data_IF_484671730747
#
_entry.id   IF_484671730747
#
_cell.length_a   1.000
_cell.length_b   1.000
_cell.length_c   1.000
_cell.angle_alpha   90.00
_cell.angle_beta   90.00
_cell.angle_gamma   90.00
#
_symmetry.space_group_name_H-M   'P 1'
#
loop_
_entity.id
_entity.type
_entity.pdbx_description
1 polymer ?
#
# COMPACT_ATOMS: atom_id res chain seq x y z
N UNK A 1 -5.00 15.85 1.53
CA UNK A 1 -3.42 16.33 2.07
C UNK A 1 -2.23 16.23 1.03
N UNK A 2 -1.79 16.46 0.47
CA UNK A 2 -0.28 16.18 -0.39
C UNK A 2 0.76 16.60 0.45
N UNK A 3 1.71 15.71 -0.13
CA UNK A 3 2.81 15.33 0.64
C UNK A 3 3.85 15.05 -0.78
N UNK A 4 4.81 16.17 -0.51
CA UNK A 4 6.13 16.22 -1.74
C UNK A 4 7.57 16.06 -0.61
N UNK A 5 7.97 14.53 -2.22
CA UNK A 5 9.49 14.12 -1.49
C UNK A 5 10.24 14.39 -2.86
N UNK A 6 11.52 14.23 -2.79
CA UNK A 6 12.34 14.31 -3.54
C UNK A 6 12.23 14.23 -5.20
N UNK A 7 11.08 13.08 -5.43
CA UNK A 7 11.03 12.17 -6.99
C UNK A 7 9.57 12.79 -7.01
N UNK A 8 8.54 12.96 -5.94
CA UNK A 8 7.29 12.14 -6.17
C UNK A 8 6.08 13.56 -5.01
N UNK A 9 4.90 13.76 -6.37
CA UNK A 9 3.79 13.97 -5.51
C UNK A 9 2.88 13.38 -5.02
N UNK A 10 2.62 12.86 -3.43
CA UNK A 10 1.84 12.16 -2.98
C UNK A 10 0.69 12.93 -2.96
N UNK A 11 -0.74 12.68 -3.92
CA UNK A 11 -2.28 13.71 -4.22
C UNK A 11 -3.10 12.50 -4.11
N UNK A 12 -4.35 13.36 -3.50
CA UNK A 12 -5.60 12.18 -3.64
C UNK A 12 -5.54 12.20 -5.37
N UNK A 13 -6.08 11.23 -5.69
CA UNK A 13 -6.79 10.71 -6.90
C UNK A 13 -7.47 11.61 -7.65
N UNK A 14 -7.58 12.10 -9.05
CA UNK A 14 -7.98 12.98 -10.09
C UNK A 14 -9.07 12.05 -10.96
N UNK A 15 -9.92 12.09 -11.87
CA UNK A 15 -10.62 11.86 -13.12
C UNK A 15 -9.42 10.89 -13.79
N UNK A 16 -8.85 12.23 -14.17
CA UNK A 16 -7.50 12.17 -15.26
C UNK A 16 -6.74 11.34 -14.95
N UNK A 17 -6.82 10.49 -13.80
CA UNK A 17 -5.51 9.83 -13.57
C UNK A 17 -5.99 8.29 -13.68
N UNK A 18 -6.88 7.86 -15.07
CA UNK A 18 -7.92 6.77 -14.92
C UNK A 18 -6.50 5.75 -15.92
N UNK A 19 -6.11 6.40 -16.92
CA UNK A 19 -5.09 5.52 -17.56
C UNK A 19 -3.96 4.47 -17.43
N UNK A 20 -3.33 5.73 -16.41
CA UNK A 20 -2.37 5.24 -15.40
C UNK A 20 -2.10 4.47 -14.29
N UNK A 21 -3.55 4.27 -13.47
CA UNK A 21 -4.13 3.49 -12.31
C UNK A 21 -4.56 2.11 -13.59
N UNK A 22 -5.45 2.12 -14.61
CA UNK A 22 -5.51 1.38 -14.83
C UNK A 22 -4.31 0.56 -15.79
N UNK A 23 -3.03 0.90 -15.94
CA UNK A 23 -1.76 0.48 -16.37
C UNK A 23 -1.37 -0.17 -15.65
N UNK A 24 -1.22 -0.10 -14.53
CA UNK A 24 -0.55 -0.62 -12.99
C UNK A 24 -1.82 -1.89 -12.55
N UNK A 25 -2.99 -1.87 -12.74
CA UNK A 25 -3.88 -2.68 -11.99
C UNK A 25 -3.66 -3.59 -12.92
N UNK A 26 -3.65 -3.26 -14.52
CA UNK A 26 -3.74 -5.12 -15.56
C UNK A 26 -2.70 -5.42 -15.03
N UNK A 27 -1.70 -4.56 -14.90
CA UNK A 27 -0.13 -5.30 -14.43
C UNK A 27 -0.52 -7.13 -13.14
N UNK A 28 -1.08 -6.26 -12.48
CA UNK A 28 -1.73 -7.52 -11.16
C UNK A 28 -2.85 -8.43 -11.65
N UNK A 29 -3.66 -8.63 -12.64
CA UNK A 29 -4.42 -9.21 -13.06
C UNK A 29 -4.00 -10.87 -12.75
N UNK A 30 -3.05 -11.20 -12.36
CA UNK A 30 -2.36 -12.29 -12.45
C UNK A 30 -1.55 -12.44 -11.64
N UNK A 31 -1.83 -11.39 -10.29
CA UNK A 31 -0.28 -11.27 -9.72
C UNK A 31 -0.96 -11.98 -8.25
N UNK A 32 -0.51 -13.20 -7.37
CA UNK A 32 -0.35 -14.41 -6.74
C UNK A 32 -0.66 -13.42 -4.78
N UNK A 33 -0.24 -12.22 -5.18
CA UNK A 33 0.11 -11.54 -3.52
C UNK A 33 -1.55 -10.36 -4.01
N UNK A 34 -1.70 -10.11 -4.83
CA UNK A 34 -2.57 -8.54 -5.09
C UNK A 34 -3.98 -9.19 -5.38
N UNK A 35 -4.93 -8.88 -5.19
CA UNK A 35 -6.23 -9.32 -5.78
C UNK A 35 -7.17 -8.41 -6.79
N UNK A 36 -6.55 -8.43 -7.97
CA UNK A 36 -7.72 -7.23 -9.34
C UNK A 36 -8.08 -8.70 -10.23
N UNK A 37 -8.48 -9.89 -10.13
CA UNK A 37 -8.64 -10.70 -11.02
C UNK A 37 -9.74 -10.36 -12.09
N UNK A 38 -9.79 -10.52 -13.10
CA UNK A 38 -10.90 -10.27 -14.65
C UNK A 38 -10.78 -8.60 -14.21
N UNK A 39 -9.82 -7.86 -13.72
CA UNK A 39 -9.88 -6.35 -14.21
C UNK A 39 -10.04 -5.81 -16.04
N UNK A 40 -10.72 -5.11 -16.26
CA UNK A 40 -11.10 -4.69 -17.65
C UNK A 40 -11.09 -3.18 -17.54
N UNK A 41 -10.90 -2.57 -18.59
CA UNK A 41 -10.89 -1.15 -18.90
C UNK A 41 -12.16 -0.67 -18.11
N UNK A 42 -13.41 -1.34 -18.58
CA UNK A 42 -15.06 -0.96 -18.54
C UNK A 42 -14.82 -0.86 -16.43
N UNK A 43 -14.67 -2.32 -16.22
CA UNK A 43 -15.02 -2.48 -15.12
C UNK A 43 -13.91 -1.51 -14.01
N UNK A 44 -12.58 -1.17 -14.23
CA UNK A 44 -11.56 -0.57 -13.75
C UNK A 44 -11.90 0.67 -13.54
N UNK A 45 -12.92 1.42 -13.75
CA UNK A 45 -13.41 2.88 -13.61
C UNK A 45 -14.05 2.85 -12.20
N UNK A 46 -14.80 1.81 -11.69
CA UNK A 46 -15.13 1.66 -10.16
C UNK A 46 -13.99 1.86 -9.30
N UNK A 47 -13.05 1.59 -9.76
CA UNK A 47 -11.67 1.27 -9.11
C UNK A 47 -11.12 2.58 -8.92
N UNK A 48 -11.20 3.82 -9.55
CA UNK A 48 -10.68 4.50 -10.07
C UNK A 48 -11.77 6.02 -9.07
N UNK A 49 -13.16 5.75 -9.55
CA UNK A 49 -14.04 6.46 -8.41
C UNK A 49 -14.08 6.26 -7.16
N UNK A 50 -13.77 4.67 -6.74
CA UNK A 50 -13.61 4.07 -5.01
C UNK A 50 -12.58 5.10 -4.91
N UNK A 51 -10.99 5.12 -5.22
CA UNK A 51 -10.10 6.05 -5.02
C UNK A 51 -10.20 7.66 -5.21
N UNK A 52 -10.86 8.17 -5.90
CA UNK A 52 -11.19 9.79 -6.01
C UNK A 52 -12.41 9.58 -4.52
N UNK A 53 -13.05 8.76 -4.75
CA UNK A 53 -13.68 9.49 -3.43
C UNK A 53 -13.16 9.15 -2.05
N UNK A 54 -12.35 8.59 -1.32
CA UNK A 54 -11.15 8.13 -0.85
C UNK A 54 -10.66 8.98 0.07
N UNK A 55 -10.52 9.32 1.28
CA UNK A 55 -9.11 10.19 1.86
C UNK A 55 -8.19 9.32 1.96
N UNK A 56 -8.37 7.52 2.06
CA UNK A 56 -7.49 6.57 2.05
C UNK A 56 -6.55 6.32 1.26
N UNK A 57 -6.44 6.59 -0.03
CA UNK A 57 -5.36 6.07 -0.93
C UNK A 57 -4.61 7.70 -1.55
N UNK A 58 -3.45 7.72 -1.72
CA UNK A 58 -2.59 8.69 -2.17
C UNK A 58 -1.97 8.22 -3.87
N UNK A 59 -2.41 8.89 -5.03
CA UNK A 59 -1.80 8.83 -6.22
C UNK A 59 -0.08 9.04 -5.56
N UNK A 60 0.86 8.42 -6.43
CA UNK A 60 1.91 8.91 -6.53
C UNK A 60 2.58 9.45 -7.99
N UNK A 61 2.72 10.58 -8.10
CA UNK A 61 2.40 11.19 -9.09
C UNK A 61 4.17 11.52 -9.40
N UNK A 62 4.63 11.24 -10.23
CA UNK A 62 6.36 11.15 -10.44
C UNK A 62 6.09 12.93 -10.83
N UNK A 63 7.29 13.61 -10.73
CA UNK A 63 7.40 15.27 -10.58
C UNK A 63 8.27 15.59 -11.89
N UNK A 64 8.63 14.67 -12.17
CA UNK A 64 9.41 14.83 -13.66
C UNK A 64 8.09 14.75 -15.04
N UNK A 65 7.03 13.96 -15.11
CA UNK A 65 6.58 13.28 -16.19
C UNK A 65 4.88 13.76 -15.56
N UNK A 66 4.46 14.14 -14.60
CA UNK A 66 3.17 14.37 -14.31
C UNK A 66 2.37 12.88 -13.69
N UNK A 67 2.86 11.48 -14.33
CA UNK A 67 3.03 10.33 -14.58
C UNK A 67 2.41 9.95 -13.11
N UNK A 68 1.25 9.23 -13.11
CA UNK A 68 1.12 8.44 -11.92
C UNK A 68 0.93 7.01 -12.19
N UNK A 69 2.63 7.04 -10.90
CA UNK A 69 2.71 5.74 -11.11
C UNK A 69 2.54 4.15 -10.24
N UNK A 70 1.34 4.59 -9.29
CA UNK A 70 1.09 3.88 -8.38
C UNK A 70 0.16 4.50 -7.29
N UNK A 71 0.23 3.60 -5.98
CA UNK A 71 -0.64 4.26 -4.66
C UNK A 71 0.31 3.58 -3.67
N UNK A 72 -0.29 4.62 -2.29
CA UNK A 72 -0.07 4.01 -1.25
C UNK A 72 -1.62 3.94 -0.61
N UNK A 73 -2.44 2.78 -0.02
CA UNK A 73 -3.13 2.95 0.54
C UNK A 73 -2.83 3.36 2.51
N UNK A 74 -3.22 3.97 3.11
CA UNK A 74 -3.82 4.53 4.30
C UNK A 74 -5.01 4.48 4.93
N UNK A 75 -5.19 3.58 5.31
CA UNK A 75 -6.34 3.19 6.17
C UNK A 75 -6.37 3.64 7.19
N UNK A 76 -7.84 3.95 7.73
CA UNK A 76 -8.10 3.94 9.32
C UNK A 76 -8.42 2.65 10.29
N UNK A 77 -7.94 2.75 11.21
CA UNK A 77 -7.95 1.43 12.01
C UNK A 77 -8.62 2.16 13.36
N UNK A 78 -9.05 1.54 14.50
CA UNK A 78 -9.10 1.66 15.48
C UNK A 78 -7.94 1.91 16.93
N UNK A 79 -7.87 2.16 17.92
CA UNK A 79 -6.78 2.87 18.73
C UNK A 79 -5.99 3.68 17.61
N UNK A 80 -6.23 4.56 16.87
CA UNK A 80 -4.91 5.78 16.53
C UNK A 80 -4.12 4.72 15.59
N UNK A 81 -4.58 3.37 15.07
CA UNK A 81 -3.77 2.89 13.93
C UNK A 81 -4.34 3.39 12.20
N UNK A 82 -3.10 3.18 11.60
CA UNK A 82 -3.22 3.09 10.05
C UNK A 82 -2.56 1.76 9.39
N UNK A 83 -3.40 1.12 8.61
CA UNK A 83 -3.11 0.24 7.80
C UNK A 83 -2.61 0.63 6.58
N UNK A 84 -1.37 0.29 6.08
CA UNK A 84 -0.95 0.79 5.25
C UNK A 84 -0.16 0.02 4.20
N UNK A 85 -0.46 -0.02 2.77
CA UNK A 85 -0.56 -0.70 1.38
C UNK A 85 -0.13 -0.29 0.48
N UNK A 86 0.62 -0.74 -0.69
CA UNK A 86 1.18 0.08 -1.84
C UNK A 86 0.96 -0.66 -2.79
N UNK A 87 0.94 -0.31 -4.38
CA UNK A 87 1.19 -0.75 -5.49
C UNK A 87 1.80 0.27 -6.03
N UNK A 88 3.20 -0.18 -7.14
CA UNK A 88 3.98 0.54 -8.14
C UNK A 88 3.76 0.08 -8.99
N UNK A 89 3.84 0.72 -10.40
CA UNK A 89 3.49 0.26 -11.83
C UNK A 89 5.02 -0.22 -12.08
N UNK A 90 5.60 -1.44 -12.52
CA UNK A 90 6.28 -2.73 -12.69
C UNK A 90 7.57 -1.95 -13.24
N UNK A 91 6.97 -1.38 -14.01
CA UNK A 91 8.26 -0.32 -15.05
C UNK A 91 9.05 0.44 -14.16
N UNK A 92 8.59 1.07 -13.13
CA UNK A 92 8.83 1.88 -12.16
C UNK A 92 9.75 1.13 -10.64
N UNK A 93 9.57 -0.50 -10.62
CA UNK A 93 9.46 -0.77 -9.92
C UNK A 93 10.83 -0.83 -9.40
N UNK A 94 11.79 -0.95 -8.17
CA UNK A 94 13.32 -1.45 -7.74
C UNK A 94 13.96 0.01 -7.75
N UNK A 95 13.44 0.84 -8.21
CA UNK A 95 13.75 2.39 -8.28
C UNK A 95 13.93 3.44 -7.08
N UNK A 96 13.39 2.29 -5.82
CA UNK A 96 13.22 3.25 -4.65
C UNK A 96 12.21 3.64 -4.76
N UNK A 97 10.80 4.44 -5.69
CA UNK A 97 10.05 5.19 -5.19
C UNK A 97 9.03 4.81 -4.03
N UNK A 98 8.55 3.09 -3.94
CA UNK A 98 7.91 2.88 -2.77
C UNK A 98 7.90 3.28 -1.33
N UNK A 99 9.42 3.03 -1.17
CA UNK A 99 10.02 3.23 -0.08
C UNK A 99 10.04 4.93 0.16
N UNK A 100 10.62 5.45 -0.79
CA UNK A 100 10.35 7.02 -0.53
C UNK A 100 8.95 7.40 0.06
N UNK A 101 7.94 6.95 -1.23
CA UNK A 101 6.55 7.39 -0.59
C UNK A 101 6.09 6.72 0.71
N UNK A 102 6.51 5.56 1.03
CA UNK A 102 5.73 4.83 2.20
C UNK A 102 6.31 5.96 3.15
N UNK A 103 7.47 5.73 3.15
CA UNK A 103 8.60 6.43 4.57
C UNK A 103 7.54 8.49 4.59
N UNK A 104 7.26 8.57 3.47
CA UNK A 104 7.08 10.32 4.03
C UNK A 104 5.47 9.66 4.38
N UNK A 105 4.79 9.54 4.04
CA UNK A 105 3.43 9.11 4.19
C UNK A 105 2.96 8.25 5.93
N UNK A 106 4.64 7.59 6.18
CA UNK A 106 4.66 7.59 7.53
C UNK A 106 5.28 8.65 8.41
N UNK A 107 5.90 9.43 8.39
CA UNK A 107 6.79 10.70 8.49
C UNK A 107 5.10 11.60 8.82
N UNK A 108 4.52 11.61 8.37
CA UNK A 108 3.17 12.85 7.71
C UNK A 108 1.81 12.33 8.96
N UNK A 109 1.77 10.89 8.77
CA UNK A 109 0.94 10.11 9.70
C UNK A 109 1.40 10.27 11.10
N UNK A 110 2.54 10.03 11.63
CA UNK A 110 3.12 10.51 12.83
C UNK A 110 3.63 11.45 13.11
N UNK A 111 3.35 13.17 12.33
CA UNK A 111 2.81 14.31 12.38
C UNK A 111 1.59 14.58 13.30
N UNK A 112 0.71 13.69 12.68
CA UNK A 112 -0.68 14.21 13.04
C UNK A 112 -1.07 13.71 14.63
N UNK A 113 -0.17 12.41 14.84
CA UNK A 113 -0.55 11.78 16.24
C UNK A 113 -1.15 10.42 15.93
N UNK A 114 -1.38 9.87 14.89
CA UNK A 114 -0.93 8.16 14.84
C UNK A 114 -0.03 7.80 15.67
N UNK A 115 -0.60 6.47 16.18
CA UNK A 115 -0.01 6.29 17.07
C UNK A 115 0.81 4.69 16.95
N UNK A 116 0.11 4.25 15.92
CA UNK A 116 0.77 3.21 15.11
C UNK A 116 0.97 2.54 13.42
N UNK A 117 1.00 2.69 12.72
CA UNK A 117 1.22 2.25 11.78
C UNK A 117 1.81 0.47 11.16
N UNK A 118 0.66 -0.17 10.66
CA UNK A 118 1.21 -1.77 10.46
C UNK A 118 0.70 -1.48 8.85
N UNK A 119 1.37 -3.17 8.20
CA UNK A 119 1.28 -4.08 6.88
C UNK A 119 1.15 -4.64 6.92
N UNK A 120 -0.02 -5.44 6.31
CA UNK A 120 0.24 -7.33 5.81
C UNK A 120 0.75 -7.63 4.79
N UNK A 121 1.52 -8.68 4.77
CA UNK A 121 1.88 -9.38 2.74
C UNK A 121 2.12 -10.60 3.80
N UNK A 122 2.31 -11.28 2.35
CA UNK A 122 2.44 -13.15 2.56
C UNK A 122 4.03 -12.78 2.32
N UNK A 123 4.49 -14.07 3.21
CA UNK A 123 5.82 -14.10 3.66
C UNK A 123 6.06 -14.64 2.16
N UNK A 124 5.75 -14.99 1.18
CA UNK A 124 6.61 -15.45 -0.34
C UNK A 124 6.96 -13.71 -1.05
N UNK A 125 5.98 -13.14 -0.82
CA UNK A 125 5.89 -11.84 -1.58
C UNK A 125 7.61 -10.67 -0.43
N UNK A 126 8.67 -11.41 -1.03
CA UNK A 126 9.97 -10.67 -0.03
C UNK A 126 10.16 -9.92 -0.69
N UNK A 127 9.96 -8.89 -1.64
CA UNK A 127 9.72 -7.55 -2.57
C UNK A 127 8.98 -7.18 -1.70
N UNK A 128 7.44 -7.25 -0.91
CA UNK A 128 7.08 -6.59 -0.32
C UNK A 128 7.53 -6.10 1.68
N UNK A 129 7.97 -7.05 2.09
CA UNK A 129 8.33 -7.41 3.45
C UNK A 129 9.89 -6.78 3.39
N UNK A 130 10.47 -7.30 2.73
CA UNK A 130 11.82 -6.06 2.59
C UNK A 130 11.72 -4.68 2.92
N UNK A 131 10.58 -4.03 1.91
CA UNK A 131 10.35 -2.99 2.04
C UNK A 131 9.73 -2.31 3.03
N UNK A 132 9.40 -2.84 3.79
CA UNK A 132 8.75 -2.37 4.84
C UNK A 132 9.78 -2.37 6.26
N UNK A 133 10.94 -3.37 6.09
CA UNK A 133 12.02 -3.53 7.14
C UNK A 133 12.92 -2.35 6.55
N UNK A 134 12.58 -2.39 5.44
CA UNK A 134 13.73 -0.59 4.79
C UNK A 134 13.35 0.42 5.60
N UNK A 135 11.73 0.50 5.75
CA UNK A 135 11.24 1.50 6.35
C UNK A 135 11.26 1.66 7.63
N UNK A 136 11.89 0.44 8.06
CA UNK A 136 12.38 0.17 10.08
C UNK A 136 10.65 -0.06 10.17
N UNK A 137 9.95 -0.81 9.63
CA UNK A 137 8.91 -1.33 10.69
C UNK A 137 10.01 -2.54 10.54
N UNK A 138 8.81 -3.39 11.96
CA UNK A 138 9.46 -4.28 12.66
C UNK A 138 8.26 -5.88 12.83
N UNK A 139 8.55 -7.17 11.96
CA UNK A 139 7.55 -8.04 11.81
C UNK A 139 7.53 -8.43 13.47
N UNK A 140 6.00 -8.53 13.66
CA UNK A 140 5.51 -8.79 14.77
C UNK A 140 4.76 -9.64 14.86
N UNK A 141 3.77 -10.24 13.59
CA UNK A 141 3.26 -11.81 13.86
C UNK A 141 3.54 -12.48 12.33
N UNK A 142 3.35 -13.27 12.32
CA UNK A 142 3.34 -14.30 11.52
C UNK A 142 1.94 -15.68 12.11
N UNK A 143 1.01 -14.97 10.66
CA UNK A 143 -0.20 -16.04 11.09
C UNK A 143 0.21 -17.09 9.61
N UNK A 144 -0.91 -18.18 10.59
CA UNK A 144 -0.57 -19.49 9.53
C UNK A 144 -1.70 -19.91 9.11
N UNK A 145 -2.21 -19.93 7.81
CA UNK A 145 -3.21 -20.70 7.11
C UNK A 145 -4.59 -19.24 7.45
N UNK A 146 -4.46 -17.92 7.95
CA UNK A 146 -5.51 -17.65 8.29
C UNK A 146 -6.16 -16.48 7.29
N UNK A 147 -5.37 -16.42 5.81
CA UNK A 147 -6.21 -15.74 4.70
C UNK A 147 -6.61 -16.37 3.54
N UNK A 148 -6.81 -16.97 2.44
CA UNK A 148 -7.41 -16.52 1.26
C UNK A 148 -8.06 -16.12 0.25
N UNK A 149 -7.79 -15.73 -1.44
CA UNK A 149 -7.73 -15.07 -2.24
C UNK A 149 -8.56 -15.55 -3.07
N UNK A 150 -8.00 -17.03 -3.05
CA UNK A 150 -8.28 -18.05 -4.44
C UNK A 150 -8.93 -19.26 -3.90
N UNK A 151 -9.59 -20.04 -4.74
CA UNK A 151 -9.82 -21.29 -4.82
C UNK A 151 -9.45 -21.89 -5.32
N UNK A 152 -9.63 -23.69 -5.22
CA UNK A 152 -8.48 -24.42 -6.17
C UNK A 152 -9.95 -25.11 -7.33
N UNK A 153 -9.81 -26.11 -8.06
CA UNK A 153 -10.34 -26.41 -8.91
C UNK A 153 -11.94 -27.25 -8.81
N UNK A 154 -11.67 -27.86 -7.29
CA UNK A 154 -12.79 -28.23 -6.09
C UNK A 154 -13.33 -27.36 -5.15
N UNK A 155 -13.58 -25.90 -5.79
CA UNK A 155 -14.04 -24.95 -4.55
C UNK A 155 -13.34 -24.94 -3.72
N UNK A 156 -11.85 -25.79 -2.47
CA UNK A 156 -11.73 -25.30 -1.68
C UNK A 156 -10.54 -24.18 -1.59
N UNK A 157 -10.60 -23.52 -0.57
CA UNK A 157 -9.23 -22.32 -0.12
C UNK A 157 -8.42 -22.86 -0.33
N UNK A 158 -7.72 -22.00 -1.24
CA UNK A 158 -5.98 -21.90 -1.35
C UNK A 158 -5.51 -21.47 -0.16
N UNK A 159 -5.30 -21.56 1.09
CA UNK A 159 -4.97 -21.08 2.12
C UNK A 159 -3.24 -20.38 2.09
N UNK A 160 -3.15 -19.45 2.48
CA UNK A 160 -2.35 -18.46 2.47
C UNK A 160 -1.73 -17.42 4.06
N UNK A 161 -0.58 -17.86 4.57
CA UNK A 161 -0.04 -17.03 5.89
C UNK A 161 0.32 -15.51 5.51
N UNK A 162 -0.22 -14.89 6.72
CA UNK A 162 0.69 -13.42 6.71
C UNK A 162 1.36 -13.06 7.86
N UNK A 163 2.68 -12.53 6.91
CA UNK A 163 3.43 -11.27 7.93
C UNK A 163 2.65 -9.98 8.66
N UNK A 164 2.72 -9.76 9.68
CA UNK A 164 2.33 -8.36 10.20
C UNK A 164 3.69 -7.87 10.49
N UNK A 165 3.99 -6.37 9.72
CA UNK A 165 4.70 -5.68 10.18
C UNK A 165 4.57 -4.27 10.46
N UNK A 166 4.82 -3.39 11.56
CA UNK A 166 4.00 -2.82 12.35
C UNK A 166 5.64 -1.56 13.00
N UNK A 167 5.21 -0.27 13.07
CA UNK A 167 6.10 0.31 13.22
C UNK A 167 5.12 1.42 14.65
N UNK A 168 6.05 2.07 15.37
CA UNK A 168 5.52 2.84 16.66
C UNK A 168 5.83 3.91 16.68
N UNK A 169 4.50 5.41 17.14
CA UNK A 169 4.91 7.16 17.02
C UNK A 169 6.17 7.06 17.57
N UNK A 170 7.32 7.35 17.36
CA UNK A 170 8.06 7.83 18.75
C UNK A 170 7.88 8.80 19.51
N UNK A 171 7.30 9.92 19.03
CA UNK A 171 6.66 11.11 19.78
C UNK A 171 5.61 11.07 20.63
N UNK A 172 4.91 9.93 20.46
CA UNK A 172 3.75 9.52 21.29
C UNK A 172 4.52 8.99 22.51
N UNK A 173 5.60 7.78 22.52
CA UNK A 173 6.30 7.37 23.32
C UNK A 173 7.06 7.92 24.11
N UNK A 174 7.67 9.18 23.64
CA UNK A 174 8.70 10.12 24.85
C UNK A 174 8.62 9.81 26.26
N UNK A 175 7.84 9.07 26.59
CA UNK A 175 7.44 9.53 28.10
C UNK A 175 7.76 7.65 28.34
N UNK A 176 9.23 6.97 28.95
CA UNK A 176 9.01 6.16 29.87
C UNK A 176 8.55 4.56 29.52
N UNK A 177 9.36 4.40 28.29
CA UNK A 177 9.55 2.47 28.32
C UNK A 177 9.87 1.93 29.58
N UNK A 178 8.42 1.30 30.37
CA UNK A 178 9.05 0.87 31.86
C UNK A 178 9.22 -0.83 31.11
#
# INVERSE_FOLDING_TARGET
MQIETERLILRKFEETDYDDLFEYLVQLKDDEFEGYPGITYENGKKHLEYRVGSEEFFALEMKSSGKVIGNIYCGNRDFDAREVGYIVNQDYQRCGYASEALHAVIQEQFKSGIHRIFAECDPRNICSWKLLEKVGMKREAHFHQNIYFHKDENDNPIWKDTYVYAMLNPRVYGGKMR
#
